data_IF_335413281054
#
_entry.id   IF_335413281054
#
_cell.length_a   1.000
_cell.length_b   1.000
_cell.length_c   1.000
_cell.angle_alpha   90.00
_cell.angle_beta   90.00
_cell.angle_gamma   90.00
#
_symmetry.space_group_name_H-M   'P 1'
#
loop_
_entity.id
_entity.type
_entity.pdbx_description
1 polymer ?
#
# COMPACT_ATOMS: atom_id res chain seq x y z
N UNK A 1 -0.06 -30.50 -4.71
CA UNK A 1 -0.05 -29.02 -4.06
C UNK A 1 -0.09 -28.79 -2.56
N UNK A 2 -0.71 -29.32 -1.96
CA UNK A 2 -0.28 -28.82 -0.80
C UNK A 2 1.07 -28.50 -0.53
N UNK A 3 1.79 -30.06 -0.39
CA UNK A 3 3.05 -30.16 0.04
C UNK A 3 3.95 -29.03 -0.90
N UNK A 4 4.16 -28.53 -1.94
CA UNK A 4 4.42 -27.30 -2.51
C UNK A 4 4.35 -25.79 -2.02
N UNK A 5 3.08 -25.89 -1.75
CA UNK A 5 3.01 -25.20 -0.73
C UNK A 5 3.19 -24.45 0.80
N UNK A 6 3.21 -25.74 1.88
CA UNK A 6 4.24 -26.30 2.70
C UNK A 6 5.81 -25.56 2.96
N UNK A 7 6.11 -26.31 1.32
CA UNK A 7 7.63 -26.21 1.10
C UNK A 7 7.88 -24.45 0.82
N UNK A 8 7.24 -24.15 0.20
CA UNK A 8 7.44 -22.36 -0.48
C UNK A 8 7.43 -21.67 1.08
N UNK A 9 6.28 -21.87 2.13
CA UNK A 9 6.03 -21.75 3.46
C UNK A 9 7.22 -21.28 3.82
N UNK A 10 7.95 -22.86 4.55
CA UNK A 10 9.20 -23.07 4.86
C UNK A 10 9.98 -22.68 4.16
N UNK A 11 10.14 -21.98 3.34
CA UNK A 11 11.48 -21.48 1.85
C UNK A 11 11.13 -20.21 3.09
N UNK A 12 9.68 -19.94 3.29
CA UNK A 12 9.55 -17.89 3.51
C UNK A 12 10.61 -18.06 5.49
N UNK A 13 10.14 -19.09 5.71
CA UNK A 13 10.68 -18.73 7.02
C UNK A 13 12.01 -19.01 7.71
N UNK A 14 12.68 -19.88 6.18
CA UNK A 14 13.91 -20.16 6.48
C UNK A 14 14.43 -18.54 5.69
N UNK A 15 13.84 -17.70 4.81
CA UNK A 15 14.18 -16.84 4.09
C UNK A 15 14.18 -15.21 4.91
N UNK A 16 13.19 -15.48 6.24
CA UNK A 16 13.43 -14.79 7.41
C UNK A 16 14.42 -14.91 8.09
N UNK A 17 14.86 -15.77 7.95
CA UNK A 17 16.43 -15.59 9.00
C UNK A 17 17.69 -15.17 8.19
N UNK A 18 17.48 -15.08 7.04
CA UNK A 18 18.51 -14.53 6.49
C UNK A 18 18.55 -13.02 6.35
N UNK A 19 17.33 -12.40 7.15
CA UNK A 19 17.42 -10.90 7.30
C UNK A 19 18.05 -10.74 8.19
N UNK A 20 18.40 -9.06 8.02
CA UNK A 20 19.89 -8.38 8.62
C UNK A 20 18.83 -6.76 9.25
N UNK A 21 18.84 -6.54 10.55
CA UNK A 21 19.79 -6.94 11.59
C UNK A 21 18.64 -8.46 11.94
N UNK A 22 19.37 -9.70 12.74
CA UNK A 22 18.99 -10.76 13.04
C UNK A 22 17.29 -10.75 13.35
N UNK A 23 16.41 -11.50 13.17
CA UNK A 23 14.86 -11.59 13.78
C UNK A 23 15.16 -12.32 14.94
N UNK A 24 14.19 -11.93 16.02
CA UNK A 24 14.31 -12.86 17.02
C UNK A 24 13.63 -14.03 17.13
N UNK A 25 13.72 -14.97 17.75
CA UNK A 25 13.86 -16.34 17.74
C UNK A 25 12.09 -16.50 17.40
N UNK A 26 11.75 -17.21 16.54
CA UNK A 26 10.50 -17.36 16.34
C UNK A 26 9.08 -17.71 17.48
N UNK A 27 9.81 -18.70 18.36
CA UNK A 27 9.36 -19.27 19.95
C UNK A 27 9.49 -18.67 20.58
N UNK A 28 9.54 -17.08 20.41
CA UNK A 28 8.99 -16.21 21.92
C UNK A 28 7.99 -15.47 20.95
N UNK A 29 7.58 -15.44 20.18
CA UNK A 29 6.58 -14.91 19.38
C UNK A 29 4.75 -15.36 20.01
N UNK A 30 4.14 -14.06 20.07
CA UNK A 30 3.09 -14.54 20.26
C UNK A 30 2.28 -15.63 19.31
N UNK A 31 1.32 -15.99 20.08
CA UNK A 31 0.71 -17.21 19.11
C UNK A 31 0.35 -16.39 17.82
N UNK A 32 -0.73 -14.83 17.80
CA UNK A 32 -1.36 -14.58 16.54
C UNK A 32 -0.02 -14.37 15.53
N UNK A 33 1.10 -14.06 15.70
CA UNK A 33 2.49 -13.50 14.62
C UNK A 33 2.68 -14.51 14.29
N UNK A 34 2.89 -16.09 14.75
CA UNK A 34 3.37 -17.45 14.18
C UNK A 34 2.31 -17.18 12.79
N UNK A 35 0.90 -17.37 13.53
CA UNK A 35 -0.15 -17.52 12.03
C UNK A 35 -0.29 -15.98 11.30
N UNK A 36 0.35 -15.31 11.13
CA UNK A 36 0.35 -14.02 10.54
C UNK A 36 0.94 -14.14 9.25
N UNK A 37 2.08 -14.76 8.98
CA UNK A 37 2.53 -14.95 7.80
C UNK A 37 1.90 -16.29 7.17
N UNK A 38 1.79 -16.94 7.95
CA UNK A 38 0.43 -18.43 7.21
C UNK A 38 -0.72 -17.89 6.11
N UNK A 39 -1.53 -16.62 6.86
CA UNK A 39 -2.65 -16.11 6.49
C UNK A 39 -2.15 -15.10 5.25
N UNK A 40 -1.05 -14.24 5.54
CA UNK A 40 -0.63 -13.30 4.49
C UNK A 40 -0.25 -14.56 3.09
N UNK A 41 0.79 -15.11 3.41
CA UNK A 41 0.93 -16.40 2.12
C UNK A 41 -0.55 -17.11 1.64
N UNK A 42 -1.13 -17.22 2.71
CA UNK A 42 -2.48 -17.95 2.02
C UNK A 42 -3.04 -17.03 1.05
N UNK A 43 -3.53 -15.90 0.96
CA UNK A 43 -4.16 -14.89 0.78
C UNK A 43 -3.85 -14.47 -0.71
N UNK A 44 -2.01 -14.48 -0.76
CA UNK A 44 -1.30 -14.10 -1.52
C UNK A 44 -1.01 -15.08 -2.49
N UNK A 45 -1.12 -16.54 -2.53
CA UNK A 45 -1.17 -17.55 -3.42
C UNK A 45 -2.33 -17.77 -3.68
N UNK A 46 -3.60 -17.82 -3.65
CA UNK A 46 -4.90 -17.84 -3.49
C UNK A 46 -5.24 -16.32 -4.77
N UNK A 47 -5.13 -15.37 -4.35
CA UNK A 47 -5.18 -14.16 -5.32
C UNK A 47 -4.31 -14.31 -6.43
N UNK A 48 -3.21 -14.40 -6.30
CA UNK A 48 -2.44 -15.01 -7.98
C UNK A 48 -2.57 -16.35 -8.36
N UNK A 49 -3.06 -17.21 -7.58
CA UNK A 49 -4.12 -18.49 -8.21
C UNK A 49 -5.18 -18.04 -9.00
N UNK A 50 -5.95 -17.27 -8.50
CA UNK A 50 -7.64 -17.26 -9.42
C UNK A 50 -6.73 -15.87 -10.96
N UNK A 51 -5.70 -15.36 -10.61
CA UNK A 51 -5.32 -14.66 -11.68
C UNK A 51 -4.64 -15.40 -12.81
N UNK A 52 -3.85 -16.18 -12.10
CA UNK A 52 -2.62 -17.10 -13.28
C UNK A 52 -2.99 -18.09 -13.42
N UNK A 53 -4.26 -19.14 -12.70
CA UNK A 53 -4.99 -20.47 -13.14
C UNK A 53 -3.50 -21.78 -12.85
N UNK A 54 -2.75 -21.36 -12.40
CA UNK A 54 -1.38 -22.11 -12.89
C UNK A 54 -0.55 -22.34 -11.26
N UNK A 55 -0.67 -23.69 -10.61
CA UNK A 55 -0.51 -23.35 -9.21
C UNK A 55 0.83 -23.73 -8.98
N UNK A 56 1.59 -24.22 -10.04
CA UNK A 56 3.22 -24.11 -9.43
C UNK A 56 4.06 -22.92 -10.32
N UNK A 57 3.15 -22.26 -11.12
CA UNK A 57 3.98 -21.04 -11.46
C UNK A 57 4.03 -20.05 -10.34
N UNK A 58 2.51 -20.32 -9.74
CA UNK A 58 2.25 -19.05 -8.88
C UNK A 58 2.84 -19.38 -7.69
N UNK A 59 3.20 -20.06 -7.45
CA UNK A 59 4.32 -20.81 -5.80
C UNK A 59 5.42 -20.49 -6.26
N UNK A 60 5.74 -20.44 -7.42
CA UNK A 60 7.54 -19.93 -7.99
C UNK A 60 7.19 -18.35 -7.85
N UNK A 61 6.51 -18.09 -8.40
CA UNK A 61 6.42 -15.92 -8.34
C UNK A 61 6.13 -15.56 -7.48
N UNK A 62 5.27 -15.97 -6.31
CA UNK A 62 5.66 -16.02 -4.99
C UNK A 62 6.98 -15.84 -4.32
N UNK A 63 7.32 -17.19 -4.04
CA UNK A 63 8.44 -17.23 -3.61
C UNK A 63 9.58 -16.61 -4.33
N UNK A 64 9.68 -16.19 -5.62
CA UNK A 64 10.49 -15.26 -6.21
C UNK A 64 10.49 -13.81 -5.79
N UNK A 65 9.43 -13.51 -5.34
CA UNK A 65 8.53 -12.07 -4.63
C UNK A 65 9.27 -12.30 -3.93
N UNK A 66 8.66 -13.04 -2.64
CA UNK A 66 9.68 -13.23 -1.48
C UNK A 66 10.85 -12.94 -1.11
N UNK A 67 11.82 -14.25 -2.00
CA UNK A 67 12.82 -13.60 -2.10
C UNK A 67 14.15 -12.45 -2.53
N UNK A 68 13.41 -11.85 -3.26
CA UNK A 68 13.41 -10.31 -3.88
C UNK A 68 13.64 -9.48 -2.63
N UNK A 69 12.26 -9.57 -1.73
CA UNK A 69 11.76 -8.98 -0.66
C UNK A 69 13.17 -8.85 0.73
N UNK A 70 13.46 -9.95 0.93
CA UNK A 70 14.37 -10.25 1.49
C UNK A 70 15.82 -9.62 1.10
N UNK A 71 16.00 -9.99 -0.27
CA UNK A 71 17.06 -9.51 -0.77
C UNK A 71 17.42 -7.89 -0.48
N UNK A 72 16.35 -7.42 -1.51
CA UNK A 72 16.11 -5.97 -0.83
C UNK A 72 16.04 -5.38 0.44
N UNK A 73 15.65 -5.76 1.00
CA UNK A 73 15.92 -5.93 2.72
C UNK A 73 17.10 -5.67 3.09
N UNK A 74 17.98 -6.90 2.60
CA UNK A 74 18.94 -6.97 3.07
C UNK A 74 20.42 -6.01 2.35
N UNK A 75 19.69 -5.75 1.21
CA UNK A 75 20.51 -4.37 0.39
C UNK A 75 20.61 -3.13 0.85
N UNK A 76 19.04 -2.93 1.84
CA UNK A 76 18.74 -1.80 2.35
C UNK A 76 19.72 -1.56 3.33
N UNK A 77 19.58 -2.77 3.92
CA UNK A 77 20.16 -2.74 5.69
C UNK A 77 22.15 -2.43 5.05
N UNK A 78 22.38 -2.68 4.58
CA UNK A 78 23.82 -2.73 4.27
C UNK A 78 24.41 -1.36 3.74
N UNK A 79 23.34 -0.76 2.72
CA UNK A 79 23.21 0.89 2.52
C UNK A 79 23.33 1.71 3.47
N UNK A 80 22.07 1.40 4.57
CA UNK A 80 21.04 2.47 5.28
C UNK A 80 21.45 2.03 6.43
N UNK A 81 21.41 1.22 7.01
CA UNK A 81 21.37 0.79 8.32
C UNK A 81 19.93 0.70 8.55
N UNK A 82 18.91 0.45 7.99
CA UNK A 82 17.77 0.70 8.56
C UNK A 82 16.80 -0.59 7.90
N UNK A 83 16.18 -1.04 8.31
CA UNK A 83 15.20 -2.41 7.79
C UNK A 83 13.87 -1.87 6.72
N UNK A 84 13.63 -2.88 6.13
CA UNK A 84 12.35 -2.54 4.79
C UNK A 84 10.95 -2.37 6.27
N UNK A 85 10.45 -0.79 5.62
CA UNK A 85 9.11 -0.45 6.45
C UNK A 85 8.05 -0.35 4.88
N UNK A 86 6.95 -0.03 5.60
CA UNK A 86 5.50 0.10 5.00
C UNK A 86 5.68 0.52 3.49
N UNK A 87 6.66 2.02 4.20
CA UNK A 87 6.68 3.58 3.66
C UNK A 87 7.87 3.19 2.07
N UNK A 88 8.81 2.31 2.15
CA UNK A 88 9.53 2.11 1.32
C UNK A 88 8.74 1.49 0.28
N UNK A 89 7.16 0.53 0.05
CA UNK A 89 6.63 0.14 -0.69
C UNK A 89 5.90 1.57 -1.64
N UNK A 90 5.40 2.64 -0.70
CA UNK A 90 5.60 3.57 -2.20
C UNK A 90 6.19 4.14 -3.04
N UNK A 91 7.30 3.71 -2.52
CA UNK A 91 8.86 4.40 -3.54
C UNK A 91 9.10 3.19 -4.57
N UNK A 92 9.06 1.93 -3.61
CA UNK A 92 9.33 1.27 -5.00
C UNK A 92 8.36 1.17 -5.66
N UNK A 93 7.12 1.15 -5.32
CA UNK A 93 6.07 1.41 -6.21
C UNK A 93 5.82 2.09 -7.74
N UNK A 94 6.96 3.30 -6.82
CA UNK A 94 6.75 4.74 -8.04
C UNK A 94 8.33 4.68 -8.69
N UNK A 95 9.12 3.95 -8.57
CA UNK A 95 9.96 3.35 -9.31
C UNK A 95 9.95 2.40 -10.33
N UNK A 96 9.02 1.57 -9.85
CA UNK A 96 8.43 0.69 -11.21
C UNK A 96 7.29 1.68 -12.26
N UNK A 97 6.64 2.22 -12.03
CA UNK A 97 5.99 3.03 -12.40
C UNK A 97 6.44 4.08 -13.07
N UNK A 98 7.57 4.56 -12.99
CA UNK A 98 8.37 5.22 -13.17
C UNK A 98 9.85 5.12 -13.73
N UNK A 99 9.88 3.98 -14.74
CA UNK A 99 11.24 3.58 -15.36
C UNK A 99 12.14 4.12 -15.52
N UNK A 100 11.83 5.17 -16.32
CA UNK A 100 13.22 6.25 -16.78
C UNK A 100 13.48 6.66 -15.48
N UNK A 101 13.30 7.14 -14.39
CA UNK A 101 13.94 8.10 -13.58
C UNK A 101 14.75 7.23 -13.14
N UNK A 102 14.64 5.61 -13.02
CA UNK A 102 15.19 4.62 -12.34
C UNK A 102 16.40 4.35 -13.33
N UNK A 103 15.82 3.57 -14.14
CA UNK A 103 17.12 3.20 -15.27
C UNK A 103 18.14 3.03 -15.31
N UNK A 104 18.65 4.64 -15.14
CA UNK A 104 19.78 5.63 -15.77
C UNK A 104 20.74 5.11 -14.25
N UNK A 105 20.09 4.75 -13.39
CA UNK A 105 21.42 4.47 -12.24
C UNK A 105 21.53 2.88 -11.86
N UNK A 106 20.71 2.60 -12.22
CA UNK A 106 21.15 0.82 -12.27
C UNK A 106 21.66 0.05 -13.20
N UNK A 107 22.08 0.99 -14.37
CA UNK A 107 23.00 0.64 -15.54
C UNK A 107 22.07 -0.15 -16.41
N UNK A 108 22.67 0.15 -18.05
CA UNK A 108 21.84 -0.54 -19.28
C UNK A 108 22.03 -2.12 -19.04
N UNK A 109 23.00 -2.63 -18.74
CA UNK A 109 22.88 -4.03 -19.04
C UNK A 109 22.46 -4.60 -17.83
N UNK A 110 22.53 -4.16 -16.95
CA UNK A 110 21.82 -5.01 -15.78
C UNK A 110 20.50 -4.89 -15.75
N UNK A 111 19.57 -3.95 -15.91
CA UNK A 111 18.79 -3.62 -16.30
C UNK A 111 18.35 -5.01 -17.81
N UNK A 112 18.77 -5.06 -19.10
CA UNK A 112 18.69 -5.97 -19.16
C UNK A 112 18.62 -7.10 -19.36
N UNK A 113 20.09 -7.43 -18.93
CA UNK A 113 20.26 -8.85 -18.04
C UNK A 113 18.71 -9.60 -17.52
N UNK A 114 18.03 -8.67 -16.35
CA UNK A 114 17.30 -8.61 -15.26
C UNK A 114 15.51 -8.96 -16.13
N UNK A 115 15.60 -8.05 -17.18
CA UNK A 115 14.67 -8.23 -18.17
C UNK A 115 14.51 -9.28 -18.59
N UNK A 116 15.61 -9.54 -19.52
CA UNK A 116 15.56 -11.01 -20.33
C UNK A 116 15.37 -12.34 -19.33
N UNK A 117 16.15 -12.14 -18.06
CA UNK A 117 15.70 -13.84 -16.95
C UNK A 117 14.96 -13.52 -17.01
N UNK A 118 13.77 -12.58 -16.27
CA UNK A 118 12.35 -12.33 -15.68
C UNK A 118 11.42 -12.98 -16.89
N UNK A 119 11.55 -12.09 -17.97
CA UNK A 119 10.56 -12.68 -19.46
C UNK A 119 10.94 -14.32 -19.64
N UNK A 120 11.79 -14.97 -19.69
CA UNK A 120 12.64 -16.03 -19.64
C UNK A 120 11.98 -17.18 -18.56
N UNK A 121 11.69 -16.70 -17.72
CA UNK A 121 11.46 -17.14 -16.18
C UNK A 121 10.06 -17.32 -16.71
N UNK A 122 8.98 -16.14 -16.87
CA UNK A 122 7.57 -16.24 -17.09
C UNK A 122 7.38 -17.31 -18.28
N UNK A 123 8.17 -17.14 -19.82
CA UNK A 123 7.84 -18.12 -20.33
C UNK A 123 7.65 -19.91 -20.27
N UNK A 124 9.13 -19.56 -19.65
CA UNK A 124 9.62 -21.09 -19.11
C UNK A 124 8.46 -21.58 -17.80
N UNK A 125 7.81 -20.74 -17.15
CA UNK A 125 6.58 -21.18 -16.35
C UNK A 125 5.32 -21.48 -16.37
N UNK A 126 5.07 -20.43 -17.76
CA UNK A 126 3.89 -20.98 -18.64
C UNK A 126 3.92 -21.83 -19.29
N UNK A 127 4.94 -22.17 -20.00
CA UNK A 127 5.35 -23.57 -20.75
C UNK A 127 4.86 -24.95 -20.10
N UNK A 128 5.95 -24.95 -18.67
CA UNK A 128 5.82 -25.84 -18.29
C UNK A 128 4.47 -26.12 -17.90
N UNK A 129 3.61 -25.48 -16.81
CA UNK A 129 2.30 -26.16 -16.75
C UNK A 129 1.37 -26.03 -17.80
N UNK A 130 0.44 -26.83 -17.48
CA UNK A 130 -1.32 -26.51 -18.10
C UNK A 130 -2.38 -25.79 -17.13
N UNK A 131 -3.26 -24.80 -17.91
CA UNK A 131 -4.19 -24.45 -17.27
C UNK A 131 -4.73 -25.16 -16.34
N UNK A 132 -5.60 -25.06 -15.13
CA UNK A 132 -6.26 -25.34 -13.93
C UNK A 132 -7.70 -25.61 -14.82
N UNK A 133 -7.83 -24.72 -15.66
CA UNK A 133 -9.24 -24.35 -16.54
C UNK A 133 -9.15 -25.86 -17.76
N UNK A 134 -8.19 -26.31 -18.09
CA UNK A 134 -8.30 -27.25 -19.19
C UNK A 134 -8.47 -28.32 -18.44
N UNK A 135 -8.22 -29.00 -17.33
CA UNK A 135 -7.81 -30.22 -16.37
C UNK A 135 -9.08 -30.61 -15.65
N UNK A 136 -9.58 -29.38 -15.47
CA UNK A 136 -10.54 -29.98 -14.12
C UNK A 136 -11.92 -29.43 -14.51
N UNK A 137 -13.25 -29.46 -13.90
CA UNK A 137 -14.32 -29.03 -14.08
C UNK A 137 -14.58 -28.01 -13.89
N UNK A 138 -14.18 -27.11 -14.89
CA UNK A 138 -13.73 -25.67 -14.74
C UNK A 138 -13.91 -25.04 -14.20
N UNK A 139 -15.11 -24.73 -13.22
CA UNK A 139 -16.05 -24.41 -11.93
C UNK A 139 -15.87 -24.51 -10.43
N UNK A 140 -15.26 -25.63 -10.47
CA UNK A 140 -15.00 -26.09 -8.78
C UNK A 140 -13.92 -25.86 -8.31
N UNK A 141 -12.38 -25.55 -9.43
CA UNK A 141 -11.57 -25.08 -8.76
C UNK A 141 -11.61 -24.02 -8.61
N UNK A 142 -12.55 -22.99 -9.13
CA UNK A 142 -12.56 -21.20 -9.05
C UNK A 142 -12.82 -21.35 -7.45
N UNK A 143 -14.08 -21.92 -7.18
CA UNK A 143 -14.71 -21.94 -6.03
C UNK A 143 -13.70 -22.69 -4.95
N UNK A 144 -13.25 -23.51 -5.03
CA UNK A 144 -12.31 -24.10 -4.08
C UNK A 144 -10.97 -22.71 -3.44
N UNK A 145 -10.84 -22.18 -4.91
CA UNK A 145 -9.58 -21.01 -4.67
C UNK A 145 -10.30 -19.69 -3.62
N UNK A 146 -11.70 -19.47 -4.31
CA UNK A 146 -11.81 -18.19 -3.74
C UNK A 146 -12.08 -19.14 -2.29
N UNK A 147 -12.99 -20.26 -2.27
CA UNK A 147 -12.88 -20.40 -0.55
C UNK A 147 -11.92 -20.28 0.49
N UNK A 148 -10.74 -20.81 -0.05
CA UNK A 148 -9.23 -20.75 0.39
C UNK A 148 -9.22 -19.07 0.63
N UNK A 149 -8.90 -17.90 -0.55
CA UNK A 149 -8.78 -17.10 -0.23
C UNK A 149 -9.77 -16.40 1.05
N UNK A 150 -11.30 -16.28 1.02
CA UNK A 150 -12.07 -16.10 2.00
C UNK A 150 -11.72 -16.36 3.41
N UNK A 151 -11.42 -17.89 3.70
CA UNK A 151 -11.02 -18.43 4.84
C UNK A 151 -9.54 -17.09 5.26
N UNK A 152 -8.68 -17.24 4.24
CA UNK A 152 -7.42 -16.57 5.16
C UNK A 152 -7.45 -15.15 5.12
N UNK A 153 -8.27 -14.37 4.51
CA UNK A 153 -8.98 -13.53 4.99
C UNK A 153 -9.34 -12.99 5.94
N UNK A 154 -10.67 -13.61 6.79
CA UNK A 154 -11.11 -14.35 7.72
C UNK A 154 -10.18 -14.28 8.62
N UNK A 155 -9.34 -15.50 8.97
CA UNK A 155 -8.38 -15.84 9.49
C UNK A 155 -7.58 -14.38 10.02
N UNK A 156 -6.81 -14.12 8.64
CA UNK A 156 -6.40 -12.77 9.20
C UNK A 156 -6.62 -11.74 10.21
N UNK A 157 -7.95 -11.35 9.23
CA UNK A 157 -8.96 -10.28 10.25
C UNK A 157 -9.19 -10.53 11.69
N UNK A 158 -9.57 -11.92 12.08
CA UNK A 158 -9.86 -12.62 13.28
C UNK A 158 -8.17 -12.25 14.08
N UNK A 159 -7.11 -12.49 13.62
CA UNK A 159 -5.48 -12.58 14.32
C UNK A 159 -5.94 -10.88 14.33
N UNK A 160 -5.70 -10.14 13.38
CA UNK A 160 -5.91 -8.53 13.47
C UNK A 160 -6.55 -7.93 14.92
N UNK A 161 -7.46 -8.52 14.97
CA UNK A 161 -8.36 -7.95 16.02
C UNK A 161 -8.31 -8.73 17.20
N UNK A 162 -7.39 -9.91 17.47
CA UNK A 162 -6.88 -10.63 18.69
C UNK A 162 -5.62 -9.70 19.07
N UNK A 163 -4.70 -9.11 18.13
CA UNK A 163 -3.43 -8.45 18.37
C UNK A 163 -3.92 -7.35 19.36
N UNK A 164 -3.47 -7.36 20.72
CA UNK A 164 -2.96 -5.92 21.37
C UNK A 164 -1.92 -6.03 21.74
N UNK A 165 -0.81 -5.52 20.20
CA UNK A 165 0.44 -5.69 20.27
C UNK A 165 0.68 -4.12 20.20
N UNK A 166 1.63 -3.45 21.28
CA UNK A 166 1.36 -1.74 21.03
C UNK A 166 2.90 -2.15 19.36
N UNK A 167 2.91 -1.31 18.73
CA UNK A 167 4.22 -0.96 17.76
C UNK A 167 4.56 0.27 18.77
N UNK A 168 6.16 -0.16 18.91
CA UNK A 168 6.98 1.01 19.24
C UNK A 168 7.45 2.24 18.18
N UNK A 169 7.09 1.89 16.88
CA UNK A 169 7.75 2.53 15.53
C UNK A 169 9.23 2.58 15.59
N UNK A 170 9.78 1.56 16.12
CA UNK A 170 11.55 1.55 15.97
C UNK A 170 11.28 0.14 15.60
N UNK A 171 12.18 0.76 13.85
CA UNK A 171 11.33 -1.19 13.10
C UNK A 171 12.56 -2.13 13.14
N UNK A 172 13.98 -1.51 13.96
CA UNK A 172 14.85 -2.31 14.13
C UNK A 172 14.16 -3.50 15.43
N UNK A 173 13.43 -2.87 16.34
CA UNK A 173 13.30 -3.50 17.90
C UNK A 173 11.80 -4.25 17.53
N UNK A 174 11.09 -3.54 16.71
CA UNK A 174 9.65 -4.05 16.65
C UNK A 174 9.60 -4.99 14.84
N UNK A 175 11.08 -5.18 14.39
CA UNK A 175 11.27 -6.44 13.56
C UNK A 175 11.71 -7.60 14.24
N UNK A 176 13.10 -7.57 15.44
CA UNK A 176 13.09 -8.54 16.56
C UNK A 176 12.01 -9.42 17.03
N UNK A 177 11.30 -8.39 17.55
CA UNK A 177 9.88 -8.88 17.93
C UNK A 177 8.74 -9.44 17.56
N UNK A 178 8.36 -8.76 16.42
CA UNK A 178 7.56 -9.22 15.49
C UNK A 178 7.24 -9.90 14.58
N UNK A 179 9.18 -10.10 14.09
CA UNK A 179 9.50 -10.69 12.40
C UNK A 179 8.99 -9.79 11.77
N UNK A 180 10.16 -10.17 10.84
CA UNK A 180 9.27 -9.40 9.22
C UNK A 180 8.76 -9.34 8.44
N UNK A 181 7.58 -10.25 8.44
CA UNK A 181 6.15 -10.75 8.09
C UNK A 181 5.15 -9.78 9.21
N UNK A 182 5.46 -10.15 10.70
CA UNK A 182 4.56 -9.47 11.61
C UNK A 182 5.09 -7.98 11.47
N UNK A 183 6.12 -7.48 11.27
CA UNK A 183 6.04 -6.03 11.11
C UNK A 183 5.68 -5.26 10.10
N UNK A 184 5.73 -6.22 8.73
CA UNK A 184 4.91 -5.67 7.81
C UNK A 184 3.30 -5.32 7.85
N UNK A 185 3.12 -6.54 8.14
CA UNK A 185 1.15 -6.88 8.43
C UNK A 185 1.06 -5.73 9.71
N UNK A 186 1.77 -5.39 10.72
CA UNK A 186 1.43 -4.73 11.68
C UNK A 186 1.68 -2.64 11.27
N UNK A 187 2.49 -2.43 10.54
CA UNK A 187 2.75 -1.04 9.78
C UNK A 187 1.54 -0.97 8.99
N UNK A 188 1.00 -2.04 8.42
CA UNK A 188 0.31 -1.61 7.13
C UNK A 188 -1.33 -1.41 8.04
N UNK A 189 -1.71 -2.36 8.78
CA UNK A 189 -2.97 -1.97 9.71
C UNK A 189 -2.72 -0.82 10.45
N UNK A 190 -1.52 -0.59 10.88
CA UNK A 190 -1.38 0.62 11.67
C UNK A 190 -1.65 1.72 10.44
N UNK A 191 -1.31 1.86 9.29
CA UNK A 191 -1.07 3.38 8.10
C UNK A 191 -2.72 3.09 7.91
N UNK A 192 -3.82 2.44 7.63
CA UNK A 192 -4.79 2.46 7.46
C UNK A 192 -5.62 2.54 8.59
N UNK A 193 -5.65 2.07 9.60
CA UNK A 193 -6.24 3.19 10.70
C UNK A 193 -5.42 4.02 10.94
N UNK A 194 -4.81 4.70 10.88
CA UNK A 194 -4.21 6.03 10.51
C UNK A 194 -4.68 7.08 9.41
N UNK A 195 -4.68 6.48 8.67
CA UNK A 195 -5.38 7.23 7.38
C UNK A 195 -7.31 7.46 7.54
N UNK A 196 -7.81 6.34 8.10
CA UNK A 196 -9.16 6.89 8.83
C UNK A 196 -9.27 7.73 9.89
N UNK A 197 -8.66 8.07 10.45
CA UNK A 197 -8.44 9.01 11.52
C UNK A 197 -7.58 10.36 11.19
N UNK A 198 -6.77 10.68 10.46
CA UNK A 198 -5.96 11.01 9.65
C UNK A 198 -6.42 12.09 8.91
N UNK A 199 -8.14 12.57 8.28
CA UNK A 199 -8.71 14.17 8.31
C UNK A 199 -7.78 14.86 9.29
N UNK A 200 -6.19 15.13 8.57
CA UNK A 200 -5.59 15.76 9.19
C UNK A 200 -6.08 17.12 8.37
N UNK A 201 -6.73 18.38 8.81
CA UNK A 201 -6.74 19.70 9.01
C UNK A 201 -5.77 20.37 8.85
N UNK A 202 -5.25 20.76 7.14
CA UNK A 202 -4.22 20.86 6.90
C UNK A 202 -3.62 22.02 8.09
N UNK A 203 -3.00 21.58 8.63
CA UNK A 203 -2.04 23.53 9.58
C UNK A 203 -2.02 24.55 8.65
N UNK A 204 -1.42 24.53 7.57
CA UNK A 204 -1.48 25.65 6.41
C UNK A 204 -3.33 26.18 6.33
N UNK A 205 -4.17 25.48 6.33
CA UNK A 205 -5.61 25.89 5.87
C UNK A 205 -5.88 27.14 6.56
N UNK A 206 -6.17 26.62 8.21
CA UNK A 206 -6.17 28.21 9.11
C UNK A 206 -5.00 29.56 9.04
N UNK A 207 -4.06 28.98 8.72
CA UNK A 207 -3.01 30.39 8.17
C UNK A 207 -3.73 30.96 6.58
N UNK A 208 -3.66 30.10 5.77
CA UNK A 208 -3.98 30.58 4.50
C UNK A 208 -5.47 31.24 4.81
N UNK A 209 -6.53 31.24 5.02
CA UNK A 209 -7.98 31.37 5.08
C UNK A 209 -7.35 32.80 6.21
N UNK A 210 -6.90 32.96 6.85
CA UNK A 210 -6.70 34.43 7.67
C UNK A 210 -6.16 35.62 7.11
N UNK A 211 -5.08 34.97 5.99
CA UNK A 211 -4.05 35.93 5.32
C UNK A 211 -5.34 36.35 4.48
N UNK A 212 -5.83 35.60 3.71
CA UNK A 212 -7.00 36.16 2.51
C UNK A 212 -8.12 36.98 3.06
N UNK A 213 -8.53 36.63 4.20
CA UNK A 213 -9.22 37.54 4.86
C UNK A 213 -9.18 38.67 5.46
N UNK A 214 -7.92 38.97 5.66
CA UNK A 214 -7.33 40.27 6.49
C UNK A 214 -7.15 40.53 4.80
N UNK A 215 -6.43 40.09 4.11
CA UNK A 215 -5.95 40.78 2.39
C UNK A 215 -7.67 41.74 1.48
N UNK A 216 -8.80 40.55 2.01
CA UNK A 216 -10.22 41.11 1.72
C UNK A 216 -10.64 42.15 1.88
N UNK A 217 -10.35 42.26 3.58
CA UNK A 217 -11.29 43.42 4.38
C UNK A 217 -10.24 44.46 4.23
N UNK A 218 -8.75 44.54 3.78
CA UNK A 218 -8.02 45.57 3.92
C UNK A 218 -8.19 46.04 2.32
N UNK A 219 -8.59 45.25 1.04
CA UNK A 219 -9.44 46.04 -0.33
C UNK A 219 -10.24 46.58 0.17
N UNK A 220 -11.23 46.10 0.64
CA UNK A 220 -12.84 46.81 1.03
C UNK A 220 -12.45 48.25 1.69
N UNK A 221 -11.50 48.55 3.01
CA UNK A 221 -11.54 49.67 3.32
C UNK A 221 -10.03 50.82 2.45
N UNK A 222 -9.61 50.18 1.63
CA UNK A 222 -9.19 51.10 0.47
C UNK A 222 -10.45 51.37 -0.61
N UNK A 223 -11.25 50.66 -1.03
CA UNK A 223 -12.38 51.17 -1.58
C UNK A 223 -13.44 52.15 -0.79
N UNK A 224 -13.38 51.78 0.28
CA UNK A 224 -14.24 52.69 1.30
C UNK A 224 -13.83 54.14 1.41
N UNK A 225 -12.47 54.29 1.61
CA UNK A 225 -11.67 55.29 1.47
C UNK A 225 -11.50 56.37 0.19
N UNK A 226 -11.66 55.57 -1.32
CA UNK A 226 -11.89 56.22 -2.35
C UNK A 226 -12.65 56.43 -2.92
N UNK A 227 -13.99 55.85 -1.81
CA UNK A 227 -15.77 56.12 -2.65
C UNK A 227 -16.10 57.77 -2.27
N UNK A 228 -14.74 58.25 -1.02
CA UNK A 228 -15.17 59.66 -0.53
C UNK A 228 -14.76 60.77 -1.56
N UNK A 229 -14.10 60.59 -2.41
CA UNK A 229 -13.08 61.57 -2.98
C UNK A 229 -12.70 61.25 -4.97
N UNK A 230 -13.90 61.43 -5.63
CA UNK A 230 -13.70 61.47 -6.75
C UNK A 230 -15.37 61.63 -7.04
N UNK A 231 -15.62 62.83 -7.30
CA UNK A 231 -16.39 64.01 -8.12
C UNK A 231 -15.51 63.53 -9.46
N UNK A 232 -16.74 63.42 -11.02
CA UNK A 232 -16.05 63.65 -12.27
C UNK A 232 -15.03 62.32 -12.99
N UNK A 233 -16.50 62.10 -13.81
CA UNK A 233 -17.08 61.21 -15.01
C UNK A 233 -16.25 60.33 -15.90
N UNK A 234 -17.57 59.50 -16.08
CA UNK A 234 -16.87 57.84 -16.38
C UNK A 234 -16.70 57.29 -17.40
N UNK A 235 -15.73 56.08 -17.79
CA UNK A 235 -15.11 56.04 -19.15
C UNK A 235 -16.22 54.68 -19.61
N UNK A 236 -16.17 54.69 -20.85
CA UNK A 236 -16.97 53.28 -21.65
C UNK A 236 -16.95 52.16 -21.43
N UNK A 237 -17.56 51.27 -22.05
CA UNK A 237 -17.47 49.69 -21.44
C UNK A 237 -16.88 48.70 -21.73
N UNK A 238 -15.61 48.54 -21.96
CA UNK A 238 -14.85 47.74 -22.53
C UNK A 238 -13.51 47.18 -22.26
N UNK A 239 -13.60 46.95 -20.76
CA UNK A 239 -12.63 46.45 -19.98
C UNK A 239 -13.64 45.15 -18.74
N UNK A 240 -14.64 43.94 -19.62
CA UNK A 240 -14.63 43.04 -18.20
C UNK A 240 -13.78 41.93 -19.40
N UNK A 241 -12.54 41.36 -19.00
CA UNK A 241 -11.77 40.56 -19.51
C UNK A 241 -10.64 40.41 -18.84
N UNK A 242 -10.81 40.05 -16.98
CA UNK A 242 -9.74 39.45 -16.40
C UNK A 242 -10.10 38.52 -15.36
N UNK A 243 -10.60 38.01 -14.99
CA UNK A 243 -11.03 37.16 -13.75
C UNK A 243 -11.59 35.83 -13.80
N UNK A 244 -11.22 35.21 -14.56
CA UNK A 244 -11.93 33.82 -14.81
C UNK A 244 -10.69 32.46 -14.42
N UNK A 245 -10.37 32.60 -12.93
CA UNK A 245 -9.49 31.35 -12.76
C UNK A 245 -10.26 30.14 -12.95
N UNK A 246 -9.91 29.43 -14.04
CA UNK A 246 -10.14 28.09 -13.83
C UNK A 246 -10.02 27.26 -12.65
N UNK A 247 -10.98 26.92 -11.75
CA UNK A 247 -11.08 25.90 -10.47
C UNK A 247 -11.39 24.76 -11.10
N UNK A 248 -10.68 23.77 -11.80
CA UNK A 248 -10.48 22.60 -12.32
C UNK A 248 -10.91 21.99 -10.79
N UNK A 249 -12.02 21.70 -10.03
CA UNK A 249 -12.19 20.65 -9.63
C UNK A 249 -12.60 19.58 -10.11
N UNK A 250 -11.14 18.35 -10.16
CA UNK A 250 -11.67 16.68 -10.46
C UNK A 250 -12.25 15.95 -9.28
N UNK A 251 -13.63 16.06 -9.28
CA UNK A 251 -14.56 15.51 -8.37
C UNK A 251 -14.46 14.18 -9.04
N UNK A 252 -13.78 13.17 -8.01
CA UNK A 252 -13.45 11.90 -7.88
C UNK A 252 -15.16 11.27 -7.73
N UNK A 253 -15.91 10.42 -8.68
CA UNK A 253 -16.93 9.59 -8.79
C UNK A 253 -16.84 8.44 -7.80
N UNK A 254 -16.34 8.33 -6.84
CA UNK A 254 -16.41 6.94 -5.58
C UNK A 254 -17.23 7.09 -4.53
N UNK A 255 -18.58 7.13 -4.88
CA UNK A 255 -19.38 7.30 -3.91
C UNK A 255 -19.35 5.63 -3.19
N UNK A 256 -19.25 5.18 -2.12
CA UNK A 256 -19.79 3.71 -1.59
C UNK A 256 -20.66 4.52 -0.48
N UNK A 257 -21.89 4.28 -0.57
CA UNK A 257 -22.65 4.21 0.35
C UNK A 257 -22.91 3.44 1.31
N UNK A 258 -22.57 3.42 2.60
CA UNK A 258 -22.20 2.38 3.71
C UNK A 258 -23.89 3.13 4.68
N UNK A 259 -25.18 2.56 4.81
CA UNK A 259 -25.84 2.95 5.59
C UNK A 259 -25.72 3.57 6.62
N UNK A 260 -25.93 4.19 7.85
CA UNK A 260 -25.55 4.14 8.68
C UNK A 260 -27.11 4.34 10.05
N UNK A 261 -26.75 2.78 10.12
CA UNK A 261 -27.91 2.15 11.41
C UNK A 261 -27.83 2.64 12.61
N UNK A 262 -28.73 3.40 12.88
CA UNK A 262 -28.62 4.06 14.17
C UNK A 262 -28.52 2.94 15.39
N UNK A 263 -27.86 3.35 16.26
CA UNK A 263 -28.21 3.22 17.95
C UNK A 263 -28.49 4.01 18.43
N UNK A 264 -30.00 4.30 18.73
CA UNK A 264 -30.32 5.14 19.49
C UNK A 264 -30.11 4.48 21.27
N UNK A 265 -29.95 4.98 22.21
CA UNK A 265 -29.95 4.29 23.60
C UNK A 265 -30.37 5.90 24.14
N UNK A 266 -31.89 5.72 24.78
CA UNK A 266 -31.83 6.02 26.44
C UNK A 266 -32.05 8.03 26.53
N UNK A 267 -33.51 8.03 26.19
CA UNK A 267 -33.77 8.75 27.03
C UNK A 267 -35.50 9.03 27.43
N UNK A 268 -35.50 8.05 28.96
CA UNK A 268 -36.93 8.02 29.90
C UNK A 268 -37.05 6.85 29.94
#
# INVERSE_FOLDING_TARGET
MVLAWFGVLLLAMLAETQIKPGVGSVWSRAFPLLLAPLAIWSIAFFALLLILQRPLFTLALLAAAMLLLVLVNNVKWKSLREPFVHQDFEYFTDAILHPRLYVPFFGVWRTLIASLAGVLAVVLGLWLERSLTQQSSGYAWFGRAFLGLLISVLVLVWLSRRQTIVVTFEPEQDLQRLGFWGLLWLYTLQAFTSTATASIANPYQGRAQRSLSKACSRADGLQERRGSESQFPGPDPTDKLYCQHWLWCKVNPFLIRVPCIHSLTLMC
#
